data_IF_445562110607
#
_entry.id   IF_445562110607
#
_cell.length_a   1.000
_cell.length_b   1.000
_cell.length_c   1.000
_cell.angle_alpha   90.00
_cell.angle_beta   90.00
_cell.angle_gamma   90.00
#
_symmetry.space_group_name_H-M   'P 1'
#
loop_
_entity.id
_entity.type
_entity.pdbx_description
1 polymer ?
#
# COMPACT_ATOMS: atom_id res chain seq x y z
N UNK A 1 17.43 8.80 4.07
CA UNK A 1 16.26 9.85 3.12
C UNK A 1 16.29 9.41 2.03
N UNK A 2 14.86 8.53 1.63
CA UNK A 2 14.86 8.01 0.30
C UNK A 2 15.40 9.80 -0.66
N UNK A 3 16.03 8.97 -1.67
CA UNK A 3 16.32 10.33 -2.46
C UNK A 3 15.73 10.33 -3.89
N UNK A 4 14.99 9.21 -4.18
CA UNK A 4 14.17 8.58 -5.01
C UNK A 4 12.52 8.79 -4.89
N UNK A 5 12.10 8.68 -3.71
CA UNK A 5 11.18 9.47 -3.59
C UNK A 5 10.29 10.87 -3.48
N UNK A 6 9.41 11.20 -4.49
CA UNK A 6 9.00 12.43 -5.01
C UNK A 6 8.62 13.41 -3.69
N UNK A 7 8.05 12.73 -2.69
CA UNK A 7 7.44 13.13 -1.17
C UNK A 7 8.41 12.63 -0.05
N UNK A 8 8.24 13.36 1.14
CA UNK A 8 8.77 12.75 2.09
C UNK A 8 8.42 11.49 3.47
N UNK A 9 8.86 11.01 3.36
CA UNK A 9 8.72 9.96 3.99
C UNK A 9 9.15 9.35 5.80
N UNK A 10 8.13 9.64 6.76
CA UNK A 10 8.77 9.73 8.03
C UNK A 10 7.39 9.75 8.75
N UNK A 11 7.62 9.11 10.04
CA UNK A 11 6.39 8.43 10.84
C UNK A 11 5.72 9.88 11.71
N UNK A 12 6.26 10.86 11.24
CA UNK A 12 5.29 11.99 11.86
C UNK A 12 3.93 12.54 10.94
N UNK A 13 3.71 11.55 9.35
CA UNK A 13 3.05 11.72 8.63
C UNK A 13 2.32 10.77 9.14
N UNK A 14 2.47 9.68 9.68
CA UNK A 14 1.35 8.75 10.25
C UNK A 14 -0.15 9.61 10.74
N UNK A 15 -0.49 10.09 10.94
CA UNK A 15 -1.39 10.97 11.74
C UNK A 15 -2.56 11.83 10.92
N UNK A 16 -1.85 12.39 9.33
CA UNK A 16 -1.85 12.93 8.07
C UNK A 16 -3.19 12.50 7.90
N UNK A 17 -4.39 13.34 7.95
CA UNK A 17 -5.71 13.61 7.36
C UNK A 17 -6.20 14.17 6.51
N UNK A 18 -6.65 13.52 4.81
CA UNK A 18 -6.55 14.66 3.41
C UNK A 18 -8.03 13.86 3.57
N UNK A 19 -8.42 15.44 3.73
CA UNK A 19 -9.99 15.15 3.41
C UNK A 19 -10.25 15.87 2.15
N UNK A 20 -11.84 15.32 1.43
CA UNK A 20 -12.22 15.61 0.58
C UNK A 20 -11.51 16.40 -0.54
N UNK A 21 -11.68 17.53 -0.15
CA UNK A 21 -11.10 18.52 -0.96
C UNK A 21 -9.58 18.74 -1.42
N UNK A 22 -8.94 17.95 -0.43
CA UNK A 22 -7.12 17.92 -0.84
C UNK A 22 -6.99 16.89 -1.25
N UNK A 23 -7.81 15.59 -1.35
CA UNK A 23 -7.81 14.37 -2.06
C UNK A 23 -7.61 14.41 -3.29
N UNK A 24 -6.56 14.15 -4.20
CA UNK A 24 -6.65 13.96 -5.77
C UNK A 24 -7.89 12.32 -6.23
N UNK A 25 -7.40 11.05 -5.62
CA UNK A 25 -7.89 9.98 -6.00
C UNK A 25 -8.37 9.21 -4.55
N UNK A 26 -9.26 8.43 -4.48
CA UNK A 26 -9.98 7.50 -3.35
C UNK A 26 -9.42 6.33 -4.18
N UNK A 27 -8.06 5.53 -3.21
CA UNK A 27 -7.95 4.23 -3.61
C UNK A 27 -8.71 2.90 -2.77
N UNK A 28 -9.85 1.91 -3.31
CA UNK A 28 -10.37 1.10 -2.64
C UNK A 28 -11.55 1.77 -1.24
N UNK A 29 -11.59 2.97 -1.55
CA UNK A 29 -12.86 3.51 -0.66
C UNK A 29 -14.16 2.77 -0.44
N UNK A 30 -15.39 3.18 0.62
CA UNK A 30 -16.47 2.45 0.54
C UNK A 30 -17.52 2.37 -0.32
N UNK A 31 -17.52 3.30 -1.41
CA UNK A 31 -18.22 2.71 -3.02
C UNK A 31 -17.24 1.78 -3.79
N UNK A 32 -15.79 1.54 -3.72
CA UNK A 32 -15.42 0.73 -4.06
C UNK A 32 -15.32 -0.50 -3.80
N UNK A 33 -15.92 -1.69 -4.34
CA UNK A 33 -16.02 -3.16 -3.91
C UNK A 33 -14.50 -3.97 -3.85
N UNK A 34 -13.69 -3.85 -4.66
CA UNK A 34 -13.14 -4.46 -5.00
C UNK A 34 -11.77 -3.98 -4.46
N UNK A 35 -11.04 -4.37 -3.34
CA UNK A 35 -10.37 -4.00 -2.79
C UNK A 35 -9.33 -4.97 -1.76
N UNK A 36 -8.21 -5.09 -1.75
CA UNK A 36 -7.51 -5.73 -0.93
C UNK A 36 -5.89 -5.65 -0.78
N UNK A 37 -5.69 -5.80 1.14
CA UNK A 37 -4.09 -5.76 1.49
C UNK A 37 -3.85 -7.27 1.50
N UNK A 38 -2.72 -7.44 1.22
CA UNK A 38 -2.01 -9.03 1.70
C UNK A 38 -0.65 -9.73 1.58
N UNK A 39 0.21 -9.74 2.57
CA UNK A 39 1.30 -10.24 2.66
C UNK A 39 1.30 -12.34 2.75
N UNK A 40 1.99 -11.94 1.46
CA UNK A 40 2.58 -13.97 1.63
C UNK A 40 3.93 -13.82 1.61
N UNK A 41 3.99 -14.92 2.57
CA UNK A 41 5.54 -15.87 2.54
C UNK A 41 5.68 -16.68 1.32
N UNK A 42 6.84 -16.40 0.32
CA UNK A 42 6.75 -17.29 -0.38
C UNK A 42 8.94 -18.18 -0.58
N UNK A 43 8.71 -18.96 -1.05
CA UNK A 43 10.40 -19.87 -1.30
C UNK A 43 10.94 -18.60 -2.13
N UNK A 44 11.84 -18.11 -1.80
CA UNK A 44 13.02 -17.27 -2.39
C UNK A 44 13.28 -17.84 -4.03
N UNK A 45 13.19 -18.89 -4.51
CA UNK A 45 13.32 -19.46 -5.74
C UNK A 45 11.58 -18.35 -6.74
N UNK A 46 10.64 -18.57 -6.09
CA UNK A 46 9.27 -18.12 -6.53
C UNK A 46 9.06 -16.57 -6.61
N UNK A 47 10.07 -16.09 -6.20
CA UNK A 47 9.99 -14.72 -5.94
C UNK A 47 11.44 -13.09 -6.68
N UNK A 48 11.65 -12.11 -6.94
CA UNK A 48 12.49 -11.67 -7.16
C UNK A 48 12.33 -10.48 -6.41
N UNK A 49 13.56 -10.24 -5.48
CA UNK A 49 13.54 -9.45 -4.48
C UNK A 49 13.76 -8.05 -5.19
N UNK A 50 13.22 -6.70 -4.43
CA UNK A 50 13.11 -5.58 -4.82
C UNK A 50 11.72 -5.21 -6.36
N UNK A 51 11.76 -6.11 -6.46
CA UNK A 51 10.11 -6.08 -7.93
C UNK A 51 9.17 -5.77 -7.43
N UNK A 52 8.88 -4.83 -8.34
CA UNK A 52 7.57 -4.04 -7.91
C UNK A 52 6.83 -3.95 -9.44
N UNK A 53 5.46 -4.05 -9.31
CA UNK A 53 4.50 -4.61 -10.18
C UNK A 53 3.33 -3.29 -10.27
N UNK A 54 2.87 -2.69 -11.34
CA UNK A 54 1.96 -2.27 -11.37
C UNK A 54 0.54 -2.60 -12.27
N UNK A 55 0.20 -3.69 -11.75
CA UNK A 55 -1.14 -4.06 -12.85
C UNK A 55 -2.74 -3.02 -12.54
N UNK A 56 -2.49 -2.54 -13.80
CA UNK A 56 -3.64 -1.52 -14.23
C UNK A 56 -3.36 0.10 -14.55
N UNK A 57 -4.53 0.88 -14.15
CA UNK A 57 -3.69 2.43 -14.25
C UNK A 57 -2.50 3.20 -13.12
N UNK A 58 -1.38 3.75 -13.45
CA UNK A 58 -0.72 4.52 -12.85
C UNK A 58 -1.45 5.82 -12.55
N UNK A 59 -0.84 6.36 -11.23
CA UNK A 59 -1.69 7.73 -10.33
C UNK A 59 -1.74 9.31 -11.26
N UNK A 60 -0.76 8.77 -12.65
CA UNK A 60 -0.89 9.84 -13.74
C UNK A 60 -2.01 9.39 -14.72
N UNK A 61 -2.62 8.66 -14.56
CA UNK A 61 -3.31 8.34 -15.84
C UNK A 61 -4.44 8.04 -15.15
N UNK A 62 -4.94 8.31 -13.78
CA UNK A 62 -6.04 8.30 -13.25
C UNK A 62 -6.77 9.58 -13.25
N UNK A 63 -7.86 9.81 -13.51
CA UNK A 63 -8.67 11.74 -13.31
C UNK A 63 -8.98 11.94 -11.60
N UNK A 64 -8.63 13.10 -11.44
CA UNK A 64 -8.87 13.50 -9.89
C UNK A 64 -10.53 13.08 -9.92
N UNK A 65 -10.38 13.31 -8.25
CA UNK A 65 -11.59 12.42 -7.52
C UNK A 65 -12.23 11.85 -7.87
N UNK A 66 -11.97 10.53 -8.42
CA UNK A 66 -12.19 9.45 -9.19
C UNK A 66 -11.62 8.20 -7.90
N UNK A 67 -12.35 7.12 -7.25
CA UNK A 67 -12.58 6.20 -7.05
C UNK A 67 -12.14 5.00 -8.01
N UNK A 68 -11.36 4.19 -7.54
CA UNK A 68 -10.52 2.92 -8.15
C UNK A 68 -10.26 1.81 -7.38
N UNK A 69 -10.09 0.27 -7.56
CA UNK A 69 -9.98 -0.91 -6.96
C UNK A 69 -8.29 -0.35 -6.59
N UNK A 70 -7.61 -0.77 -5.54
CA UNK A 70 -6.43 -1.54 -5.36
C UNK A 70 -6.40 -2.81 -4.53
N UNK A 71 -5.08 -2.81 -4.84
CA UNK A 71 -4.97 -4.45 -4.40
C UNK A 71 -3.56 -4.18 -3.90
N UNK A 72 -3.26 -4.40 -2.73
CA UNK A 72 -1.78 -4.45 -2.30
C UNK A 72 -1.10 -6.19 -2.09
N UNK A 73 -0.11 -6.37 -3.24
CA UNK A 73 -0.04 -8.00 -2.21
C UNK A 73 1.63 -7.67 -2.54
N UNK A 74 1.84 -8.12 -0.93
CA UNK A 74 3.68 -7.77 -0.59
C UNK A 74 4.28 -9.15 -0.45
N UNK A 75 4.71 -9.84 -1.37
CA UNK A 75 5.22 -10.92 -1.32
C UNK A 75 6.57 -10.88 -0.60
N UNK A 76 7.29 -12.11 0.35
CA UNK A 76 7.92 -11.45 1.47
C UNK A 76 8.98 -13.33 1.10
N UNK A 77 9.61 -13.54 1.38
CA UNK A 77 10.93 -14.46 1.36
C UNK A 77 11.99 -14.10 2.31
N UNK A 78 12.51 -15.07 3.62
CA UNK A 78 13.95 -14.77 4.04
C UNK A 78 13.91 -16.44 4.84
N UNK A 79 14.84 -16.82 5.62
CA UNK A 79 15.27 -18.10 6.15
C UNK A 79 14.64 -18.12 7.74
N UNK A 80 14.05 -16.76 8.25
CA UNK A 80 13.56 -16.89 9.23
C UNK A 80 12.30 -16.64 8.96
N UNK A 81 11.38 -16.75 8.02
CA UNK A 81 10.15 -15.84 7.74
C UNK A 81 9.23 -17.65 7.48
N UNK A 82 8.13 -17.77 8.31
CA UNK A 82 7.09 -18.45 8.37
C UNK A 82 5.72 -17.89 8.13
N UNK A 83 4.85 -18.62 7.31
CA UNK A 83 3.26 -18.30 7.29
C UNK A 83 2.67 -17.89 8.26
N UNK A 84 2.84 -18.09 10.06
CA UNK A 84 2.43 -17.18 10.72
C UNK A 84 2.55 -15.59 10.98
N UNK A 85 3.78 -15.56 10.42
CA UNK A 85 4.02 -13.79 10.13
C UNK A 85 3.35 -13.15 9.00
N UNK A 86 2.25 -13.74 8.28
CA UNK A 86 1.97 -12.73 7.30
C UNK A 86 0.91 -11.69 8.20
N UNK A 87 0.34 -12.51 8.86
CA UNK A 87 -0.42 -11.40 9.15
C UNK A 87 0.05 -9.84 10.13
N UNK A 88 1.38 -10.21 10.47
CA UNK A 88 2.31 -9.38 11.20
C UNK A 88 2.90 -8.41 10.17
N UNK A 89 3.04 -8.87 9.11
CA UNK A 89 3.60 -8.39 7.95
C UNK A 89 2.47 -7.37 7.58
N UNK A 90 1.33 -7.72 7.07
CA UNK A 90 0.44 -7.07 6.46
C UNK A 90 0.08 -6.55 7.72
N UNK A 91 -0.15 -6.21 8.67
CA UNK A 91 -0.70 -5.10 10.04
C UNK A 91 0.45 -3.90 9.88
N UNK A 92 1.59 -4.19 9.14
CA UNK A 92 2.33 -3.04 8.62
C UNK A 92 2.24 -2.28 7.82
N UNK A 93 1.40 -2.56 6.65
CA UNK A 93 1.23 -2.04 5.41
C UNK A 93 0.53 -1.01 5.61
N UNK A 94 -0.41 -0.73 6.73
CA UNK A 94 -1.28 0.39 7.58
C UNK A 94 -0.27 1.51 7.43
N UNK A 95 1.03 1.62 8.48
CA UNK A 95 1.78 2.51 9.17
C UNK A 95 2.51 2.67 8.21
N UNK A 96 3.32 2.07 6.92
CA UNK A 96 4.10 1.96 6.08
C UNK A 96 3.60 3.38 5.05
N UNK A 97 2.35 2.70 4.78
CA UNK A 97 1.95 3.22 3.82
C UNK A 97 1.43 4.95 3.94
N UNK A 98 1.10 4.94 5.95
CA UNK A 98 0.45 6.27 6.57
C UNK A 98 2.20 7.10 6.88
N UNK A 99 3.30 6.61 6.46
CA UNK A 99 4.05 7.45 6.72
C UNK A 99 5.24 8.46 5.31
N UNK A 100 3.88 8.12 4.50
CA UNK A 100 4.10 8.98 3.12
C UNK A 100 3.57 9.92 3.31
N UNK A 101 3.98 11.18 3.21
CA UNK A 101 3.38 12.47 3.05
C UNK A 101 2.28 12.77 1.81
N UNK A 102 0.96 12.84 2.05
CA UNK A 102 0.14 13.29 1.40
C UNK A 102 -0.68 11.38 1.13
N UNK A 103 -0.36 10.41 1.89
CA UNK A 103 -1.04 9.32 1.75
C UNK A 103 -2.11 8.87 2.58
N UNK A 104 -3.29 8.27 2.51
CA UNK A 104 -3.67 8.20 3.90
C UNK A 104 -4.70 6.61 3.67
N UNK A 105 -3.73 6.21 4.78
CA UNK A 105 -4.45 4.52 4.66
C UNK A 105 -5.18 3.95 5.39
N UNK A 106 -6.40 3.58 5.47
CA UNK A 106 -7.57 3.42 6.68
C UNK A 106 -7.46 1.59 7.00
N UNK A 107 -8.61 0.95 7.46
CA UNK A 107 -8.71 -0.45 7.55
C UNK A 107 -7.60 -1.31 7.28
N UNK A 108 -8.21 -2.40 7.29
CA UNK A 108 -6.77 -3.52 6.95
C UNK A 108 -7.58 -4.18 6.07
N UNK A 109 -6.58 -6.02 5.39
CA UNK A 109 -7.23 -6.38 4.64
C UNK A 109 -8.42 -5.98 3.68
N UNK A 110 -9.30 -6.53 3.58
CA UNK A 110 -10.56 -6.07 2.18
C UNK A 110 -11.50 -5.08 2.60
N UNK A 111 -10.99 -4.26 3.91
CA UNK A 111 -12.55 -3.56 4.40
C UNK A 111 -12.46 -1.58 4.41
#
# INVERSE_FOLDING_TARGET
>A
MFSDIPVDVSVIYEGERIRRNDMYVELGGPTVKEKFELAKIRPADAIEDGKVIIIGPDIKDMKEGGAYPLGVLVEAAGATLDEGLEGVIERRIHGYMNFIEGFMHLNQRYD
#
